data_IF_167185680580
#
_entry.id   IF_167185680580
#
_cell.length_a   1.000
_cell.length_b   1.000
_cell.length_c   1.000
_cell.angle_alpha   90.00
_cell.angle_beta   90.00
_cell.angle_gamma   90.00
#
_symmetry.space_group_name_H-M   'P 1'
#
loop_
_entity.id
_entity.type
_entity.pdbx_description
1 polymer ?
#
# COMPACT_ATOMS: atom_id res chain seq x y z
N UNK A 1 -2.25 -62.87 52.74
CA UNK A 1 -1.11 -62.12 52.11
C UNK A 1 -1.84 -61.67 50.80
N UNK A 2 -2.26 -60.43 50.37
CA UNK A 2 -1.88 -59.20 49.71
C UNK A 2 -2.25 -57.93 49.83
N UNK A 3 -1.31 -56.97 49.53
CA UNK A 3 -1.42 -55.75 50.18
C UNK A 3 -2.09 -54.88 48.76
N UNK A 4 -3.54 -54.78 49.10
CA UNK A 4 -4.03 -53.50 47.89
C UNK A 4 -3.29 -51.94 48.09
N UNK A 5 -2.10 -51.50 47.35
CA UNK A 5 -1.72 -50.69 47.16
C UNK A 5 -2.49 -49.66 46.51
N UNK A 6 -2.98 -48.46 47.51
CA UNK A 6 -3.60 -47.33 46.22
C UNK A 6 -2.29 -46.67 46.22
N UNK A 7 -2.88 -46.84 44.72
CA UNK A 7 -2.47 -46.07 43.02
C UNK A 7 -2.72 -44.33 43.24
N UNK A 8 -2.24 -43.13 43.40
CA UNK A 8 -3.29 -42.48 43.27
C UNK A 8 -2.83 -41.81 41.77
N UNK A 9 -3.20 -41.01 40.33
CA UNK A 9 -3.25 -39.99 40.22
C UNK A 9 -4.08 -39.94 38.80
N UNK A 10 -4.79 -38.92 38.76
CA UNK A 10 -6.02 -38.51 37.57
C UNK A 10 -5.25 -38.24 36.48
N UNK A 11 -4.97 -39.10 35.45
CA UNK A 11 -4.73 -38.53 33.95
C UNK A 11 -5.65 -37.49 33.57
N UNK A 12 -5.20 -36.12 33.73
CA UNK A 12 -5.57 -34.75 33.73
C UNK A 12 -5.38 -34.64 32.10
N UNK A 13 -6.46 -34.58 31.34
CA UNK A 13 -6.77 -34.29 29.94
C UNK A 13 -5.97 -33.28 29.69
N UNK A 14 -4.77 -33.83 28.14
CA UNK A 14 -3.80 -32.62 27.83
C UNK A 14 -4.26 -32.71 26.34
N UNK A 15 -5.48 -31.77 26.31
CA UNK A 15 -5.86 -31.05 24.99
C UNK A 15 -4.84 -30.39 24.34
N UNK A 16 -3.75 -30.39 24.22
CA UNK A 16 -3.08 -29.17 23.72
C UNK A 16 -3.88 -29.13 22.26
N UNK A 17 -4.64 -28.59 22.52
CA UNK A 17 -4.89 -27.73 20.87
C UNK A 17 -3.37 -27.14 20.39
N UNK A 18 -3.04 -27.67 18.94
CA UNK A 18 -2.11 -26.62 18.15
C UNK A 18 -3.01 -25.76 17.76
N UNK A 19 -2.91 -24.40 18.66
CA UNK A 19 -3.31 -22.94 17.71
C UNK A 19 -2.19 -23.07 16.95
N UNK A 20 -2.67 -23.51 15.97
CA UNK A 20 -1.80 -23.09 14.29
C UNK A 20 -2.02 -21.35 14.19
N UNK A 21 -1.19 -20.62 15.07
CA UNK A 21 -0.83 -19.19 14.72
C UNK A 21 -0.63 -19.07 13.20
N UNK A 22 -1.40 -19.21 12.49
CA UNK A 22 -1.36 -18.66 11.11
C UNK A 22 -0.70 -16.79 11.05
N UNK A 23 0.54 -17.39 11.04
CA UNK A 23 0.77 -15.71 11.13
C UNK A 23 -0.23 -14.72 9.44
N UNK A 24 -1.13 -14.61 10.29
CA UNK A 24 -1.95 -13.44 9.20
C UNK A 24 -0.95 -12.42 8.66
N UNK A 25 -0.35 -12.58 7.66
CA UNK A 25 0.89 -11.65 6.66
C UNK A 25 -0.25 -10.52 6.65
N UNK A 26 -0.06 -9.37 6.48
CA UNK A 26 -1.04 -8.11 7.03
C UNK A 26 -1.08 -8.20 4.71
N UNK A 27 -2.60 -8.06 4.44
CA UNK A 27 -2.66 -8.13 3.01
C UNK A 27 -1.98 -6.84 2.57
N UNK A 28 -1.29 -6.68 1.55
CA UNK A 28 -0.46 -5.59 0.91
C UNK A 28 -1.64 -4.21 0.74
N UNK A 29 -1.10 -3.25 0.77
CA UNK A 29 -2.12 -1.76 0.85
C UNK A 29 -1.65 -1.04 -0.31
N UNK A 30 -2.20 -0.28 -0.74
CA UNK A 30 -1.77 0.43 -1.70
C UNK A 30 -2.65 1.70 -1.82
N UNK A 31 -2.13 2.86 -1.66
CA UNK A 31 -3.17 4.17 -1.64
C UNK A 31 -2.38 4.93 -2.75
N UNK A 32 -3.30 6.02 -3.25
CA UNK A 32 -2.93 6.58 -4.19
C UNK A 32 -3.85 8.10 -3.67
N UNK A 33 -3.12 9.12 -3.13
CA UNK A 33 -3.82 10.12 -2.78
C UNK A 33 -4.41 11.54 -3.91
N UNK A 34 -5.07 12.21 -3.78
CA UNK A 34 -5.41 13.38 -4.32
C UNK A 34 -4.52 14.57 -4.39
N UNK A 35 -4.11 15.03 -5.72
CA UNK A 35 -2.78 15.62 -5.52
C UNK A 35 -3.01 17.14 -4.90
N UNK A 36 -2.24 17.69 -4.54
CA UNK A 36 -2.15 19.29 -3.96
C UNK A 36 -1.45 19.71 -4.22
N UNK A 37 -1.50 21.02 -4.18
CA UNK A 37 0.09 22.31 -4.03
C UNK A 37 0.42 22.62 -3.51
N UNK A 38 1.76 22.36 -3.51
CA UNK A 38 3.04 22.78 -2.05
C UNK A 38 4.59 23.78 -2.67
N UNK A 39 4.14 25.04 -2.19
CA UNK A 39 4.72 25.85 -2.93
C UNK A 39 5.19 25.68 -4.56
N UNK A 40 4.22 26.02 -5.47
CA UNK A 40 4.13 26.42 -6.55
C UNK A 40 4.30 24.63 -7.17
N UNK A 41 4.36 23.38 -6.66
CA UNK A 41 4.44 22.54 -7.33
C UNK A 41 3.44 21.38 -7.22
N UNK A 42 2.64 20.71 -8.15
CA UNK A 42 1.49 19.64 -7.86
C UNK A 42 2.28 18.90 -7.65
N UNK A 43 1.77 17.79 -6.46
CA UNK A 43 2.56 16.58 -6.12
C UNK A 43 1.29 15.51 -5.84
N UNK A 44 1.21 14.26 -6.54
CA UNK A 44 0.64 13.12 -6.37
C UNK A 44 1.93 12.49 -5.46
N UNK A 45 0.69 12.14 -3.62
CA UNK A 45 1.41 11.24 -2.91
C UNK A 45 0.88 9.83 -2.78
N UNK A 46 1.47 9.17 -2.56
CA UNK A 46 1.92 7.90 -2.66
C UNK A 46 1.89 6.80 -1.39
N UNK A 47 1.16 6.09 -1.05
CA UNK A 47 1.57 4.95 0.19
C UNK A 47 1.73 3.24 -0.54
N UNK A 48 2.46 2.52 0.25
CA UNK A 48 2.64 1.31 -0.14
C UNK A 48 3.08 0.67 1.56
N UNK A 49 2.82 -0.96 1.14
CA UNK A 49 3.06 -1.82 2.05
C UNK A 49 2.78 -3.41 1.61
N UNK A 50 3.67 -3.88 1.73
CA UNK A 50 3.84 -5.12 1.14
C UNK A 50 4.41 -5.61 -0.60
N UNK A 51 5.00 -4.28 -1.17
CA UNK A 51 5.10 -4.82 -2.40
C UNK A 51 6.24 -4.45 -2.92
N UNK A 52 6.97 -5.07 -4.12
CA UNK A 52 8.46 -5.35 -4.14
C UNK A 52 9.06 -3.89 -5.39
N UNK A 53 7.82 -3.37 -6.11
CA UNK A 53 7.40 -2.67 -6.63
C UNK A 53 6.80 -1.61 -6.92
N UNK A 54 7.03 -0.14 -6.42
CA UNK A 54 5.40 0.63 -6.75
C UNK A 54 6.31 1.58 -7.93
N UNK A 55 4.99 1.89 -8.53
CA UNK A 55 4.77 2.81 -9.80
C UNK A 55 4.05 4.07 -9.49
N UNK A 56 4.51 5.23 -9.67
CA UNK A 56 3.65 6.64 -9.53
C UNK A 56 3.20 7.56 -10.47
N UNK A 57 2.33 7.81 -10.94
CA UNK A 57 1.97 8.45 -11.99
C UNK A 57 1.21 10.17 -11.79
N UNK A 58 1.77 11.16 -12.07
CA UNK A 58 1.05 12.11 -11.86
C UNK A 58 0.20 12.20 -13.60
N UNK A 59 -1.37 12.65 -13.58
CA UNK A 59 -2.18 12.50 -15.08
C UNK A 59 -2.28 14.45 -14.68
N UNK A 60 -2.13 14.92 -15.94
CA UNK A 60 -3.18 15.82 -16.03
C UNK A 60 -4.69 15.36 -17.03
N UNK A 61 -5.67 16.50 -16.67
CA UNK A 61 -6.49 16.46 -18.04
C UNK A 61 -6.12 17.31 -19.44
N UNK A 62 -6.48 17.13 -20.33
CA UNK A 62 -6.38 17.71 -22.19
C UNK A 62 -7.79 17.54 -22.29
N UNK A 63 -7.96 17.99 -23.80
CA UNK A 63 -8.93 17.96 -24.15
C UNK A 63 -9.39 16.69 -24.54
N UNK A 64 -8.44 15.77 -25.21
CA UNK A 64 -8.42 13.73 -25.30
C UNK A 64 -8.46 13.08 -24.17
N UNK A 65 -8.09 13.69 -22.86
CA UNK A 65 -8.14 12.62 -22.19
C UNK A 65 -7.12 13.13 -20.89
N UNK A 66 -6.67 12.21 -19.94
CA UNK A 66 -5.34 11.82 -18.89
C UNK A 66 -4.32 11.81 -19.92
N UNK A 67 -3.41 12.41 -19.66
CA UNK A 67 -2.18 12.29 -20.09
C UNK A 67 -1.52 12.23 -18.58
N UNK A 68 0.28 11.42 -19.12
CA UNK A 68 1.09 11.29 -17.77
C UNK A 68 1.83 12.36 -17.85
N UNK A 69 1.90 13.05 -16.82
CA UNK A 69 2.90 14.33 -16.65
C UNK A 69 4.20 14.04 -16.29
N UNK A 70 4.28 13.22 -15.64
CA UNK A 70 5.50 12.48 -14.51
C UNK A 70 4.86 10.75 -14.03
N UNK A 71 6.24 10.26 -14.07
CA UNK A 71 6.19 8.98 -13.94
C UNK A 71 8.01 8.71 -13.03
N UNK A 72 7.38 7.82 -12.03
CA UNK A 72 8.66 7.24 -10.57
C UNK A 72 7.89 6.43 -10.25
N UNK A 73 8.84 5.21 -10.77
CA UNK A 73 9.25 3.93 -10.10
C UNK A 73 10.26 3.70 -8.71
N UNK A 74 9.73 2.97 -7.59
CA UNK A 74 10.89 2.63 -6.86
C UNK A 74 11.12 0.93 -6.50
N UNK A 75 11.69 0.15 -6.65
CA UNK A 75 12.03 -0.72 -6.13
C UNK A 75 11.97 -0.78 -5.12
N UNK A 76 11.06 -1.73 -3.86
CA UNK A 76 11.15 -1.99 -2.76
C UNK A 76 11.14 -2.84 -1.81
N UNK A 77 11.57 -2.98 -0.53
CA UNK A 77 11.24 -4.45 0.01
C UNK A 77 10.08 -5.28 -0.13
N UNK A 78 9.98 -6.17 -0.03
CA UNK A 78 8.21 -6.78 0.17
C UNK A 78 7.90 -6.99 1.58
N UNK A 79 8.94 -6.55 2.49
CA UNK A 79 8.21 -6.01 3.75
C UNK A 79 8.37 -5.06 4.43
N UNK A 80 8.53 -4.14 3.24
CA UNK A 80 8.44 -2.60 3.79
C UNK A 80 7.04 -1.81 3.62
N UNK A 81 7.37 -1.00 4.52
CA UNK A 81 6.03 0.08 4.06
C UNK A 81 6.69 1.21 4.12
N UNK A 82 6.12 2.50 3.25
CA UNK A 82 6.91 3.81 2.89
C UNK A 82 5.84 4.66 2.08
N UNK A 83 6.05 5.76 1.81
CA UNK A 83 5.73 6.59 0.63
C UNK A 83 6.31 7.70 -0.36
N UNK A 84 6.18 7.90 -1.42
CA UNK A 84 7.03 8.76 -2.30
C UNK A 84 5.80 9.87 -2.55
N UNK A 85 6.54 10.78 -3.02
CA UNK A 85 5.83 12.00 -4.50
C UNK A 85 6.21 12.24 -5.87
N UNK A 86 5.15 12.19 -6.54
CA UNK A 86 5.25 12.65 -7.78
C UNK A 86 5.03 14.63 -8.31
N UNK A 87 6.07 14.71 -8.29
CA UNK A 87 5.92 16.57 -8.53
C UNK A 87 6.00 16.80 -10.33
N UNK A 88 5.66 17.40 -10.48
CA UNK A 88 5.47 18.24 -11.21
C UNK A 88 5.51 20.43 -11.08
N UNK A 89 6.24 20.92 -11.87
CA UNK A 89 5.94 22.64 -11.70
C UNK A 89 4.30 23.01 -11.56
N UNK A 90 3.72 23.87 -10.98
CA UNK A 90 2.34 23.75 -11.59
C UNK A 90 2.06 24.50 -12.58
N UNK A 91 1.18 24.19 -13.67
CA UNK A 91 0.88 25.19 -14.76
C UNK A 91 -0.11 25.98 -13.76
N UNK A 92 -0.65 27.08 -14.71
CA UNK A 92 -1.51 28.18 -13.92
C UNK A 92 -2.89 27.65 -13.54
N UNK A 93 -2.87 26.54 -13.98
CA UNK A 93 -4.04 25.96 -13.35
C UNK A 93 -4.35 24.35 -14.14
N UNK A 94 -5.26 23.49 -13.89
CA UNK A 94 -5.46 22.16 -14.49
C UNK A 94 -6.05 21.44 -13.62
N UNK A 95 -6.67 20.42 -14.14
CA UNK A 95 -7.47 19.54 -13.58
C UNK A 95 -6.08 18.00 -13.43
N UNK A 96 -5.88 17.21 -11.79
CA UNK A 96 -4.53 16.66 -11.82
C UNK A 96 -5.69 15.09 -11.29
N UNK A 97 -4.88 14.03 -11.05
CA UNK A 97 -5.25 12.89 -10.82
C UNK A 97 -4.14 12.17 -10.72
N UNK A 98 -3.55 11.50 -9.53
CA UNK A 98 -2.47 10.34 -9.39
C UNK A 98 -2.83 8.90 -9.26
N UNK A 99 -2.16 8.23 -10.06
CA UNK A 99 -2.10 7.14 -10.85
C UNK A 99 -1.21 5.85 -10.06
N UNK A 100 -1.25 4.82 -9.39
CA UNK A 100 -0.37 4.15 -9.21
C UNK A 100 -0.64 2.48 -9.35
N UNK A 101 0.49 1.92 -9.33
CA UNK A 101 0.73 0.22 -9.61
C UNK A 101 1.79 -0.37 -8.43
N UNK A 102 1.47 -1.34 -7.81
CA UNK A 102 2.10 -1.99 -7.07
C UNK A 102 2.00 -3.30 -7.55
N UNK A 103 3.55 -3.95 -7.85
CA UNK A 103 3.87 -4.63 -7.92
C UNK A 103 4.10 -5.77 -6.82
N UNK A 104 3.09 -6.85 -6.73
CA UNK A 104 3.41 -8.10 -5.35
C UNK A 104 4.21 -9.10 -5.67
N UNK A 105 5.37 -9.79 -4.32
CA UNK A 105 6.11 -10.69 -4.86
C UNK A 105 5.71 -11.60 -6.13
N UNK A 106 4.35 -12.01 -5.60
CA UNK A 106 3.93 -13.23 -7.01
C UNK A 106 3.97 -12.53 -8.08
N UNK A 107 4.36 -10.97 -8.74
CA UNK A 107 4.41 -10.79 -9.73
C UNK A 107 2.88 -9.91 -10.05
N UNK A 108 1.97 -10.47 -9.11
CA UNK A 108 0.29 -9.40 -9.41
C UNK A 108 1.07 -8.07 -9.76
N UNK A 109 -0.05 -7.22 -10.22
CA UNK A 109 0.09 -5.82 -10.28
C UNK A 109 -1.59 -5.48 -9.72
N UNK A 110 -1.61 -4.29 -8.36
CA UNK A 110 -2.45 -3.83 -8.20
C UNK A 110 -2.53 -2.40 -8.47
N UNK A 111 -3.57 -1.85 -9.07
CA UNK A 111 -3.70 -0.47 -9.32
C UNK A 111 -4.91 0.42 -8.03
N UNK A 112 -4.39 1.51 -8.29
CA UNK A 112 -4.91 2.34 -7.80
C UNK A 112 -5.15 3.91 -7.96
N UNK A 113 -6.09 4.72 -8.03
CA UNK A 113 -6.16 5.54 -8.92
C UNK A 113 -6.75 6.99 -7.49
N UNK A 114 -6.08 7.73 -7.10
CA UNK A 114 -6.96 9.42 -6.37
C UNK A 114 -8.07 9.76 -7.23
N UNK A 115 -8.95 10.26 -6.15
CA UNK A 115 -9.76 11.13 -7.26
C UNK A 115 -9.38 12.64 -8.22
N UNK A 116 -10.04 12.58 -9.57
CA UNK A 116 -9.43 14.07 -10.54
C UNK A 116 -10.05 15.34 -9.25
N UNK A 117 -8.93 16.18 -9.34
CA UNK A 117 -9.29 17.87 -8.43
C UNK A 117 -8.88 19.03 -9.45
N UNK A 118 -9.45 19.74 -9.57
CA UNK A 118 -8.92 21.00 -9.90
C UNK A 118 -8.06 22.09 -9.07
N UNK A 119 -6.75 21.82 -9.93
CA UNK A 119 -5.78 22.84 -8.63
C UNK A 119 -5.45 24.16 -9.85
N UNK A 120 -5.88 25.43 -8.92
CA UNK A 120 -5.00 26.55 -9.58
C UNK A 120 -3.50 26.97 -9.14
N UNK A 121 -2.73 27.31 -9.36
CA UNK A 121 -1.62 27.65 -8.91
C UNK A 121 -1.98 29.23 -8.79
N UNK A 122 -1.29 30.04 -8.05
CA UNK A 122 -1.19 31.13 -7.28
C UNK A 122 0.85 31.33 -7.34
N UNK A 123 1.18 32.20 -8.90
CA UNK A 123 2.54 32.60 -8.51
C UNK A 123 2.89 32.96 -7.40
#
# INVERSE_FOLDING_TARGET
MNKTRMGVVAAVASAVMAVSTTQASAAPKLEAYTPRIVQGVVGGQVFYDGYKKVCASLLGQTLSGWVQLTHKCVKVSPNSSGGFNTTIKCPTRGAFKTWVEGTKRNGRVDVKMSGGIYLECRH
#
